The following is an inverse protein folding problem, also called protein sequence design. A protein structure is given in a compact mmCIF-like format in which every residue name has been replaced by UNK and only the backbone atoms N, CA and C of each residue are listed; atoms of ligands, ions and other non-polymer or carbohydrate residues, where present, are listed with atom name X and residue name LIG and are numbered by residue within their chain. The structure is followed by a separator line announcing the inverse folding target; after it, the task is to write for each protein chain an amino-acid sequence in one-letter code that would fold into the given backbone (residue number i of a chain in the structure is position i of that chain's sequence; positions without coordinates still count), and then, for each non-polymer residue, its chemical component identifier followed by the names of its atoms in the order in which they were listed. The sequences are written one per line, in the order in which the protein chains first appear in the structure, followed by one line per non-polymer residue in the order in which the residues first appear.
data_IF_186219432416
#
_entry.id   IF_186219432416
#
_cell.length_a   1.000
_cell.length_b   1.000
_cell.length_c   1.000
_cell.angle_alpha   90.00
_cell.angle_beta   90.00
_cell.angle_gamma   90.00
#
_symmetry.space_group_name_H-M   'P 1'
#
loop_
_entity.id
_entity.type
_entity.pdbx_description
1 polymer ?
#
# COMPACT_ATOMS: atom_id res chain seq x y z
N UNK A 1 -16.33 -14.56 -6.99
CA UNK A 1 -15.58 -13.79 -6.28
C UNK A 1 -15.02 -12.91 -7.12
N UNK A 2 -15.03 -11.46 -6.28
CA UNK A 2 -14.78 -10.06 -6.75
C UNK A 2 -12.97 -10.12 -7.18
N UNK A 3 -12.68 -9.80 -8.19
CA UNK A 3 -11.28 -9.93 -8.39
C UNK A 3 -10.36 -8.70 -8.00
N UNK A 4 -9.53 -8.80 -7.08
CA UNK A 4 -8.39 -7.49 -6.73
C UNK A 4 -7.51 -7.35 -8.45
N UNK A 5 -8.03 -6.22 -8.97
CA UNK A 5 -7.37 -5.71 -10.12
C UNK A 5 -7.29 -4.20 -9.82
N UNK A 6 -6.01 -3.71 -10.00
CA UNK A 6 -5.74 -2.23 -9.53
C UNK A 6 -5.56 -2.00 -11.30
N UNK A 7 -5.58 -0.67 -11.51
CA UNK A 7 -5.36 -0.78 -12.97
C UNK A 7 -3.54 -0.13 -13.67
N UNK A 8 -3.04 0.09 -12.27
CA UNK A 8 -1.44 0.25 -12.26
C UNK A 8 -0.77 -1.34 -12.87
N UNK A 9 -1.28 -2.78 -11.93
CA UNK A 9 -0.91 -3.74 -12.30
C UNK A 9 -0.76 -4.52 -14.13
N UNK A 10 -1.81 -3.48 -14.91
CA UNK A 10 -1.86 -3.98 -16.32
C UNK A 10 -1.36 -2.58 -16.97
N UNK A 11 0.14 -2.07 -16.66
CA UNK A 11 0.82 -1.66 -17.81
C UNK A 11 1.00 -2.60 -18.67
N UNK A 12 0.30 -4.04 -18.90
CA UNK A 12 0.38 -4.64 -19.83
C UNK A 12 -0.90 -5.57 -19.67
N UNK A 13 -1.85 -5.82 -20.65
CA UNK A 13 -2.36 -5.19 -21.62
C UNK A 13 -3.33 -4.37 -22.03
N UNK A 14 -3.73 -3.84 -23.29
CA UNK A 14 -5.05 -2.90 -23.66
C UNK A 14 -6.30 -3.56 -23.18
N UNK A 15 -6.77 -4.42 -22.98
CA UNK A 15 -8.01 -5.34 -22.83
C UNK A 15 -8.93 -4.44 -21.67
N UNK A 16 -8.35 -4.06 -20.71
CA UNK A 16 -8.90 -3.51 -19.48
C UNK A 16 -9.93 -2.49 -19.40
N UNK A 17 -9.40 -1.33 -20.34
CA UNK A 17 -10.38 -0.15 -20.47
C UNK A 17 -12.00 -0.88 -20.98
N UNK A 18 -11.85 -1.79 -22.16
CA UNK A 18 -12.83 -2.15 -22.88
C UNK A 18 -13.88 -2.77 -22.09
N UNK A 19 -13.36 -3.71 -21.02
CA UNK A 19 -13.87 -4.70 -20.07
C UNK A 19 -14.53 -3.88 -19.13
N UNK A 20 -14.09 -2.54 -18.77
CA UNK A 20 -14.77 -2.15 -17.61
C UNK A 20 -16.51 -1.55 -17.95
N UNK A 21 -17.24 -1.80 -16.94
CA UNK A 21 -18.50 -0.81 -16.98
C UNK A 21 -18.11 0.36 -16.23
N UNK A 22 -19.12 1.20 -16.62
CA UNK A 22 -19.38 2.67 -15.65
C UNK A 22 -19.39 2.19 -14.57
N UNK A 23 -20.09 1.50 -13.89
CA UNK A 23 -20.70 0.67 -12.26
C UNK A 23 -19.44 -0.11 -11.75
N UNK A 24 -18.78 -0.25 -12.37
CA UNK A 24 -17.17 -1.07 -11.92
C UNK A 24 -16.59 -0.90 -10.77
N UNK A 25 -16.43 -0.86 -9.44
CA UNK A 25 -15.74 -0.63 -8.31
C UNK A 25 -14.11 -1.26 -8.57
N UNK A 26 -13.07 -0.30 -8.85
CA UNK A 26 -12.07 -0.55 -9.20
C UNK A 26 -10.54 -0.02 -8.12
N UNK A 27 -9.83 -0.22 -8.18
CA UNK A 27 -8.49 0.68 -7.38
C UNK A 27 -7.57 1.09 -8.80
N UNK A 28 -7.66 2.45 -8.41
CA UNK A 28 -6.63 3.49 -9.42
C UNK A 28 -5.12 2.94 -9.78
N UNK A 29 -4.66 2.79 -8.39
CA UNK A 29 -3.36 2.83 -8.18
C UNK A 29 -2.73 1.48 -6.68
N UNK A 30 -1.74 0.71 -7.25
CA UNK A 30 -1.30 0.12 -6.09
C UNK A 30 0.34 0.89 -5.82
N UNK A 31 0.97 1.20 -4.32
CA UNK A 31 1.86 1.76 -4.01
C UNK A 31 2.68 0.47 -3.24
N UNK A 32 3.71 -0.32 -3.29
CA UNK A 32 4.80 -0.83 -2.44
C UNK A 32 5.92 0.03 -2.64
N UNK A 33 6.82 -0.19 -1.36
CA UNK A 33 8.45 0.12 -1.05
C UNK A 33 8.88 -1.45 -2.02
N UNK A 34 10.11 -0.40 -2.86
CA UNK A 34 10.79 -1.76 -3.56
C UNK A 34 12.10 -1.99 -2.41
N UNK A 35 12.51 -2.96 -2.92
CA UNK A 35 13.85 -3.83 -1.52
C UNK A 35 14.88 -2.38 -1.95
N UNK A 36 15.13 -2.10 -3.24
CA UNK A 36 16.26 -0.68 -3.48
C UNK A 36 16.16 0.60 -2.30
N UNK A 37 15.11 0.42 -1.75
CA UNK A 37 14.93 1.88 -0.66
C UNK A 37 15.81 1.47 0.21
N UNK A 38 16.80 2.46 0.16
CA UNK A 38 17.87 1.80 1.99
C UNK A 38 17.39 2.04 3.08
N UNK A 39 17.07 1.63 4.33
CA UNK A 39 16.83 1.87 5.66
C UNK A 39 16.79 3.25 6.05
N UNK A 40 17.36 3.94 5.82
CA UNK A 40 17.41 5.02 6.38
C UNK A 40 16.56 6.12 5.51
N UNK A 41 16.09 5.67 4.52
CA UNK A 41 15.18 6.30 3.41
C UNK A 41 13.44 5.85 3.93
N UNK A 42 13.24 5.22 3.94
CA UNK A 42 12.03 4.40 4.66
C UNK A 42 10.92 5.26 4.49
N UNK A 43 11.20 6.52 6.25
CA UNK A 43 10.44 7.45 6.28
C UNK A 43 9.91 8.35 4.93
N UNK A 44 11.28 8.51 4.51
CA UNK A 44 11.17 10.22 2.84
C UNK A 44 10.17 9.47 2.33
N UNK A 45 10.80 7.82 1.66
CA UNK A 45 10.14 7.44 0.56
C UNK A 45 8.21 7.53 0.95
N UNK A 46 8.06 6.46 2.29
CA UNK A 46 6.50 6.78 1.97
C UNK A 46 5.68 8.49 2.24
N UNK A 47 6.73 9.39 2.77
CA UNK A 47 6.32 10.47 2.79
C UNK A 47 6.21 11.38 1.30
N UNK A 48 7.07 11.06 0.55
CA UNK A 48 7.40 11.27 -0.51
C UNK A 48 6.16 10.97 -1.15
N UNK A 49 5.56 9.33 -1.64
CA UNK A 49 5.03 8.99 -2.06
C UNK A 49 3.54 9.07 -1.71
N UNK A 50 3.39 9.22 -0.30
CA UNK A 50 1.88 9.76 0.08
C UNK A 50 1.76 11.14 -0.27
N UNK A 51 2.59 12.27 -0.31
CA UNK A 51 2.69 13.68 -0.91
C UNK A 51 2.09 13.39 -2.29
N UNK A 52 2.07 13.11 -3.05
CA UNK A 52 2.26 12.22 -4.76
C UNK A 52 1.12 11.99 -4.86
N UNK A 53 0.26 11.17 -4.01
CA UNK A 53 -1.23 10.52 -4.44
C UNK A 53 -1.87 11.60 -5.28
N UNK A 54 -2.35 11.34 -6.66
CA UNK A 54 -2.92 11.72 -6.92
C UNK A 54 -5.02 11.43 -6.74
N UNK A 55 -5.73 11.90 -6.92
CA UNK A 55 -6.92 12.33 -6.84
C UNK A 55 -7.27 10.34 -7.30
N UNK A 56 -8.46 9.78 -6.21
CA UNK A 56 -8.66 8.07 -6.43
C UNK A 56 -8.37 7.23 -5.24
N UNK A 57 -8.85 6.66 -5.55
CA UNK A 57 -8.12 4.97 -4.69
C UNK A 57 -7.23 4.44 -5.20
N UNK A 58 -6.37 4.86 -4.15
CA UNK A 58 -4.95 3.88 -3.89
C UNK A 58 -4.84 3.10 -3.07
N UNK A 59 -4.30 1.44 -3.32
CA UNK A 59 -3.93 0.50 -2.22
C UNK A 59 -2.81 0.41 -1.98
N UNK A 60 -2.05 0.78 -0.92
CA UNK A 60 -0.67 0.72 -0.21
C UNK A 60 -0.38 -0.39 -0.04
N UNK A 61 0.34 -1.33 -0.16
CA UNK A 61 0.81 -2.26 0.48
C UNK A 61 2.13 -2.35 1.06
N UNK A 62 1.33 -2.75 2.71
CA UNK A 62 2.98 -2.66 4.20
C UNK A 62 2.78 -3.99 4.24
N UNK A 63 3.87 -3.96 5.41
CA UNK A 63 4.26 -5.57 5.81
C UNK A 63 4.11 -4.59 7.75
N UNK A 64 3.46 -5.58 8.37
CA UNK A 64 3.91 -4.48 9.44
C UNK A 64 3.59 -5.83 10.68
N UNK A 65 4.75 -5.86 11.44
CA UNK A 65 5.28 -6.50 13.06
C UNK A 65 6.37 -6.25 13.24
N UNK A 66 6.50 -6.60 14.46
CA UNK A 66 7.88 -6.48 15.56
C UNK A 66 9.11 -7.31 14.72
N UNK A 67 10.12 -6.77 15.22
CA UNK A 67 11.53 -7.37 14.89
C UNK A 67 12.02 -8.13 15.90
N UNK A 68 11.12 -9.07 16.25
CA UNK A 68 11.29 -10.27 17.57
C UNK A 68 11.99 -11.87 17.02
N UNK A 69 12.55 -12.32 18.25
CA UNK A 69 12.44 -13.63 17.72
C UNK A 69 11.75 -14.63 16.92
N UNK A 70 10.61 -14.02 16.86
CA UNK A 70 9.85 -15.42 16.30
C UNK A 70 9.52 -14.64 15.03
N UNK A 71 9.36 -13.27 14.66
CA UNK A 71 9.57 -12.83 12.98
C UNK A 71 10.70 -12.86 12.61
N UNK A 72 12.28 -12.76 13.07
CA UNK A 72 13.41 -13.30 13.03
C UNK A 72 13.59 -14.80 11.85
N UNK A 73 12.52 -15.48 12.88
CA UNK A 73 12.79 -16.97 12.28
C UNK A 73 11.75 -17.26 11.40
N UNK A 74 10.54 -16.77 11.31
CA UNK A 74 9.87 -16.87 10.51
C UNK A 74 10.06 -16.15 9.06
N UNK A 75 11.23 -15.37 8.80
CA UNK A 75 11.66 -14.98 7.53
C UNK A 75 13.09 -15.27 7.86
N UNK A 76 13.67 -16.15 8.15
CA UNK A 76 15.08 -15.83 8.25
C UNK A 76 16.22 -15.91 6.88
N UNK A 77 15.08 -16.69 6.19
CA UNK A 77 15.42 -16.32 4.77
C UNK A 77 15.42 -15.67 3.69
N UNK A 78 14.29 -14.87 4.15
CA UNK A 78 13.69 -13.62 3.47
C UNK A 78 14.06 -12.14 3.82
N UNK A 79 15.72 -11.67 3.29
CA UNK A 79 16.04 -10.07 3.57
C UNK A 79 15.01 -9.19 3.40
N UNK A 80 14.41 -9.19 2.47
CA UNK A 80 13.29 -8.70 1.59
C UNK A 80 12.21 -9.07 2.50
N UNK A 81 11.54 -7.86 3.03
CA UNK A 81 10.12 -7.80 3.23
C UNK A 81 10.19 -9.00 4.78
N UNK A 82 11.20 -8.88 5.49
CA UNK A 82 11.77 -9.83 6.39
C UNK A 82 11.51 -9.03 7.82
N UNK A 83 11.77 -9.41 8.93
CA UNK A 83 11.42 -8.70 10.44
C UNK A 83 12.13 -7.36 10.46
N UNK A 84 13.43 -6.88 10.10
CA UNK A 84 13.38 -5.39 10.21
C UNK A 84 12.86 -4.80 9.32
N UNK A 85 12.44 -5.41 7.63
CA UNK A 85 11.46 -4.17 7.15
C UNK A 85 10.14 -4.05 7.73
N UNK A 86 9.45 -5.68 8.50
CA UNK A 86 8.17 -4.97 8.34
C UNK A 86 8.11 -4.19 10.30
N UNK A 87 9.30 -4.43 10.59
CA UNK A 87 9.88 -3.22 12.19
C UNK A 87 9.31 -2.05 11.49
N UNK A 88 10.28 -1.51 10.37
CA UNK A 88 10.54 -0.39 9.83
C UNK A 88 8.75 0.15 8.91
N UNK A 89 7.70 -0.27 8.87
CA UNK A 89 6.85 -0.17 8.45
C UNK A 89 6.14 0.50 9.42
N UNK A 90 5.81 -0.83 10.75
CA UNK A 90 5.11 -0.76 11.52
C UNK A 90 5.51 0.57 12.42
N UNK A 91 6.60 1.18 12.53
CA UNK A 91 6.65 2.34 13.08
C UNK A 91 6.54 3.46 12.31
N UNK A 92 6.71 3.26 11.39
CA UNK A 92 6.54 4.66 10.15
C UNK A 92 4.84 4.74 10.27
N UNK A 93 4.29 3.44 9.99
CA UNK A 93 2.59 3.35 10.03
C UNK A 93 2.10 3.66 11.24
N UNK A 94 2.70 3.78 12.38
CA UNK A 94 1.86 3.25 13.59
C UNK A 94 2.30 5.30 14.16
N UNK A 95 3.32 6.30 13.26
CA UNK A 95 3.76 7.58 13.85
C UNK A 95 2.84 8.85 13.88
N UNK A 96 3.11 9.54 14.61
CA UNK A 96 2.30 10.60 14.20
C UNK A 96 2.31 11.33 13.28
N UNK A 97 3.97 11.24 12.68
CA UNK A 97 4.02 11.71 11.28
C UNK A 97 3.03 11.35 10.37
N UNK A 98 3.04 10.16 9.85
CA UNK A 98 2.27 9.33 9.46
C UNK A 98 0.55 10.09 9.33
N UNK A 99 0.14 10.19 10.45
CA UNK A 99 -0.97 10.46 10.88
C UNK A 99 -1.36 11.75 10.44
N UNK A 100 -0.45 13.09 10.88
CA UNK A 100 0.01 14.24 10.28
C UNK A 100 -0.36 14.26 8.64
N UNK A 101 0.37 13.15 8.06
CA UNK A 101 0.49 13.17 6.55
C UNK A 101 -0.73 13.15 5.53
N UNK A 102 -1.74 12.13 6.65
CA UNK A 102 -2.88 12.05 6.13
C UNK A 102 -3.90 13.13 5.89
N UNK A 103 -3.82 13.82 7.30
CA UNK A 103 -4.38 15.13 7.77
C UNK A 103 -4.02 16.47 6.77
N UNK A 104 -2.38 16.18 6.28
CA UNK A 104 -2.36 17.61 5.09
C UNK A 104 -2.56 17.43 3.95
N UNK A 105 -2.75 16.00 3.74
CA UNK A 105 -2.81 16.05 2.50
C UNK A 105 -4.07 15.36 2.11
N UNK A 106 -5.38 15.37 2.81
CA UNK A 106 -6.49 15.19 2.97
C UNK A 106 -6.69 14.24 2.33
N UNK A 107 -6.01 12.95 2.75
CA UNK A 107 -6.20 11.23 2.41
C UNK A 107 -7.56 10.76 3.66
N UNK A 108 -8.17 9.71 2.78
CA UNK A 108 -9.46 9.51 4.00
C UNK A 108 -8.83 7.65 3.91
N UNK A 109 -8.36 7.04 4.81
CA UNK A 109 -8.30 5.62 5.06
C UNK A 109 -9.89 5.25 5.29
N UNK A 110 -10.01 4.01 3.95
CA UNK A 110 -11.03 3.37 3.90
C UNK A 110 -11.06 1.73 4.15
N UNK A 111 -12.10 1.47 4.42
CA UNK A 111 -11.94 -0.23 4.44
C UNK A 111 -12.69 -0.84 2.94
N UNK A 112 -12.44 -2.49 3.10
CA UNK A 112 -12.41 -3.40 2.44
C UNK A 112 -14.36 -3.06 2.38
N UNK A 113 -14.26 -3.52 3.60
CA UNK A 113 -15.73 -3.43 3.45
C UNK A 113 -17.33 -2.20 3.08
N UNK A 114 -16.14 -0.95 3.50
CA UNK A 114 -16.88 0.34 2.90
C UNK A 114 -17.19 0.06 1.35
N UNK A 115 -16.08 -0.19 0.18
CA UNK A 115 -15.54 -0.66 -1.12
C UNK A 115 -16.57 -1.64 -1.40
N UNK A 116 -17.06 -2.55 -0.27
CA UNK A 116 -17.57 -3.59 -1.18
C UNK A 116 -19.51 -3.12 -1.32
N UNK A 117 -19.63 -2.56 -0.26
CA UNK A 117 -21.14 -1.47 -0.04
C UNK A 117 -21.67 -0.99 -1.64
N UNK A 118 -20.80 -0.93 -2.16
CA UNK A 118 -20.66 0.01 -3.85
C UNK A 118 -20.79 -1.15 -5.04
N UNK A 119 -20.73 -2.33 -4.25
CA UNK A 119 -20.51 -3.17 -4.98
C UNK A 119 -22.46 -4.12 -5.22
N UNK A 120 -22.87 -3.88 -6.38
CA UNK A 120 -24.49 -4.32 -6.27
C UNK A 120 -24.24 -6.03 -6.08
#
# INVERSE_FOLDING_TARGET
MPVRVAKTWFTRPDFLPSTLSPDDVYIDRTLDINPSVPASDWSKFYSDAIKKLEPGVTELVIHLAYDDTEMRGATFNHPDWGAAWRQRDFEFFTSDAFRKLLQENQIKLITWRELGKLIK
#
